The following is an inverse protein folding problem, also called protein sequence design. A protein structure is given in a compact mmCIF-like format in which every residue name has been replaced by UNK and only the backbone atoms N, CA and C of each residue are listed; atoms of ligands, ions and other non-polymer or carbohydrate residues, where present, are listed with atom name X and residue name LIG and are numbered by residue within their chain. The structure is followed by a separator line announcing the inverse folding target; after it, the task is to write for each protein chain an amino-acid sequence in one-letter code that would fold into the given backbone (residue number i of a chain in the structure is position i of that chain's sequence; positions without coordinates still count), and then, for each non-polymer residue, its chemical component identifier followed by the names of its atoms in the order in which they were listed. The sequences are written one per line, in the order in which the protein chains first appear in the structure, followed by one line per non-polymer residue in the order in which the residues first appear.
data_IF_799200184230
#
_entry.id   IF_799200184230
#
_cell.length_a   1.000
_cell.length_b   1.000
_cell.length_c   1.000
_cell.angle_alpha   90.00
_cell.angle_beta   90.00
_cell.angle_gamma   90.00
#
_symmetry.space_group_name_H-M   'P 1'
#
loop_
_entity.id
_entity.type
_entity.pdbx_description
1 polymer ?
#
# COMPACT_ATOMS: atom_id res chain seq x y z
N UNK A 1 -12.48 1.50 10.68
CA UNK A 1 -12.73 1.71 8.91
C UNK A 1 -12.40 1.17 7.78
N UNK A 2 -13.00 0.51 6.94
CA UNK A 2 -13.12 -0.52 6.02
C UNK A 2 -13.17 0.11 4.92
N UNK A 3 -12.58 0.39 3.37
CA UNK A 3 -11.96 0.85 2.56
C UNK A 3 -12.15 -0.30 1.43
N UNK A 4 -13.20 -0.08 -0.30
CA UNK A 4 -12.99 -0.92 -1.03
C UNK A 4 -12.50 -0.51 -1.98
N UNK A 5 -11.05 -1.30 -2.83
CA UNK A 5 -10.26 -0.39 -3.25
C UNK A 5 -10.21 -1.50 -4.22
N UNK A 6 -9.28 -0.82 -6.14
CA UNK A 6 -8.53 -1.56 -6.60
C UNK A 6 -7.02 -1.62 -6.56
N UNK A 7 -6.36 -2.68 -6.76
CA UNK A 7 -5.27 -2.18 -7.05
C UNK A 7 -4.71 -2.23 -8.40
N UNK A 8 -4.12 -1.06 -8.49
CA UNK A 8 -3.73 -0.36 -10.10
C UNK A 8 -2.28 -0.45 -10.28
N UNK A 9 -1.29 -0.65 -9.51
CA UNK A 9 0.17 -1.16 -9.67
C UNK A 9 0.71 -1.48 -8.64
N UNK A 10 2.05 -2.35 -8.45
CA UNK A 10 2.61 -2.70 -7.30
C UNK A 10 4.48 -2.43 -7.79
N UNK A 11 4.87 -2.07 -6.82
CA UNK A 11 6.64 -2.00 -6.99
C UNK A 11 7.34 -2.05 -5.55
N UNK A 12 8.72 -3.22 -5.77
CA UNK A 12 8.95 -2.64 -4.92
C UNK A 12 10.11 -1.66 -4.44
N UNK A 13 10.62 -1.48 -3.80
CA UNK A 13 11.74 -0.57 -3.40
C UNK A 13 13.01 -0.84 -2.43
N UNK A 14 13.86 -0.38 -2.37
CA UNK A 14 15.36 -1.04 -1.93
C UNK A 14 15.58 0.30 -1.14
N UNK A 15 15.95 0.46 -0.58
CA UNK A 15 17.09 1.55 0.22
C UNK A 15 18.58 1.46 -0.83
N UNK A 16 18.71 2.81 -0.83
CA UNK A 16 20.45 2.76 -1.96
C UNK A 16 21.34 2.19 -0.57
N UNK A 17 21.42 1.69 0.27
CA UNK A 17 22.23 1.96 1.07
C UNK A 17 22.38 0.06 2.13
N UNK A 18 21.18 -0.23 1.86
CA UNK A 18 20.71 -1.33 2.23
C UNK A 18 20.57 -1.98 1.16
N UNK A 19 20.34 -3.50 1.06
CA UNK A 19 19.88 -4.35 0.04
C UNK A 19 18.92 -5.25 0.48
N UNK A 20 18.12 -4.25 1.71
CA UNK A 20 16.90 -4.96 2.58
C UNK A 20 15.75 -4.30 1.52
N UNK A 21 14.77 -5.32 0.84
CA UNK A 21 13.36 -4.62 0.99
C UNK A 21 12.89 -4.36 1.63
N UNK A 22 12.34 -3.34 1.51
CA UNK A 22 11.41 -2.30 3.01
C UNK A 22 9.76 -3.13 2.26
N UNK A 23 9.54 -3.67 0.82
CA UNK A 23 8.32 -4.44 0.78
C UNK A 23 7.90 -3.89 -0.37
N UNK A 24 6.70 -4.23 -0.99
CA UNK A 24 5.91 -3.58 -2.36
C UNK A 24 5.14 -2.47 -1.73
N UNK A 25 5.26 -1.23 -2.52
CA UNK A 25 4.38 -0.09 -2.80
C UNK A 25 3.69 -0.71 -3.36
N UNK A 26 2.03 0.14 -3.26
CA UNK A 26 1.21 -0.02 -4.21
C UNK A 26 -0.15 1.04 -4.38
N UNK A 27 0.13 1.18 -5.75
CA UNK A 27 -0.85 2.60 -6.09
C UNK A 27 -2.62 1.79 -5.82
N UNK A 28 -3.28 2.41 -5.52
CA UNK A 28 -4.86 2.02 -5.33
C UNK A 28 -5.71 3.25 -5.86
N UNK A 29 -7.14 2.49 -6.48
CA UNK A 29 -7.93 3.82 -6.66
C UNK A 29 -9.51 3.08 -5.96
N UNK A 30 -10.12 4.15 -4.98
CA UNK A 30 -11.58 4.11 -5.05
C UNK A 30 -12.47 3.93 -5.59
N UNK A 31 -14.15 3.58 -5.90
CA UNK A 31 -14.95 3.57 -6.54
C UNK A 31 -15.35 5.46 -6.69
N UNK A 32 -15.18 6.15 -6.15
CA UNK A 32 -14.85 8.14 -6.66
C UNK A 32 -13.49 8.28 -7.42
N UNK A 33 -13.02 7.68 -7.68
CA UNK A 33 -11.57 7.80 -8.19
C UNK A 33 -10.41 8.28 -7.69
N UNK A 34 -10.53 8.34 -6.49
CA UNK A 34 -9.36 8.94 -5.34
C UNK A 34 -8.39 7.89 -6.12
N UNK A 35 -7.07 8.54 -5.82
CA UNK A 35 -5.81 7.32 -6.02
C UNK A 35 -5.26 7.85 -4.68
N UNK A 36 -5.03 6.95 -3.92
CA UNK A 36 -3.62 6.20 -3.07
C UNK A 36 -2.73 5.90 -2.91
N UNK A 37 -1.55 5.86 -2.47
CA UNK A 37 -0.34 4.97 -1.93
C UNK A 37 -0.47 4.31 -0.96
N UNK A 38 0.08 2.72 -0.72
CA UNK A 38 0.31 2.33 0.01
C UNK A 38 1.35 1.04 0.23
N UNK A 39 1.63 0.53 1.19
CA UNK A 39 3.12 -0.62 1.84
C UNK A 39 2.60 -1.56 2.36
N UNK A 40 2.90 -2.64 2.17
CA UNK A 40 3.06 -4.14 2.65
C UNK A 40 4.68 -3.91 2.98
N UNK A 41 5.21 -3.87 4.58
CA UNK A 41 6.24 -3.85 5.14
C UNK A 41 6.48 -5.57 5.01
N UNK A 42 7.97 -5.66 4.24
CA UNK A 42 8.33 -7.08 4.13
C UNK A 42 8.17 -8.44 5.21
N UNK A 43 8.26 -8.09 6.65
CA UNK A 43 7.76 -9.10 7.45
C UNK A 43 6.53 -9.38 7.60
N UNK A 44 5.91 -8.60 6.68
CA UNK A 44 4.08 -9.05 6.72
C UNK A 44 3.79 -9.55 5.30
N UNK A 45 5.06 -9.31 4.06
CA UNK A 45 4.54 -9.98 2.57
C UNK A 45 4.07 -11.41 2.82
N UNK A 46 4.50 -12.43 3.58
CA UNK A 46 4.70 -13.90 3.20
C UNK A 46 2.80 -14.04 3.79
N UNK A 47 1.97 -13.07 4.72
CA UNK A 47 0.95 -13.53 4.89
C UNK A 47 -0.19 -12.76 3.16
N UNK A 48 0.40 -12.05 2.24
CA UNK A 48 -0.40 -11.42 1.38
C UNK A 48 0.25 -12.08 -0.23
N UNK A 49 1.22 -12.12 -0.21
CA UNK A 49 2.09 -12.87 -1.31
C UNK A 49 1.38 -13.33 -2.38
N UNK A 50 0.21 -14.41 -2.00
CA UNK A 50 -0.39 -15.29 -3.07
C UNK A 50 -1.80 -14.13 -3.22
N UNK A 51 -2.62 -13.56 -2.42
CA UNK A 51 -3.73 -13.10 -2.37
C UNK A 51 -3.82 -11.63 -2.98
N UNK A 52 -2.65 -11.13 -2.75
CA UNK A 52 -2.99 -9.36 -2.57
C UNK A 52 -1.93 -8.89 -4.04
N UNK A 53 -3.02 -8.99 -5.06
CA UNK A 53 -2.48 -8.52 -6.67
C UNK A 53 -2.99 -7.59 -7.44
N UNK A 54 -1.82 -7.30 -8.84
CA UNK A 54 -2.61 -5.96 -9.03
C UNK A 54 -3.92 -5.98 -10.51
N UNK A 55 -4.53 -5.54 -10.32
CA UNK A 55 -5.80 -5.83 -10.97
C UNK A 55 -7.42 -6.21 -10.54
N UNK A 56 -6.60 -6.51 -9.26
CA UNK A 56 -8.13 -7.21 -8.21
C UNK A 56 -8.31 -5.97 -7.13
N UNK A 57 -9.94 -6.07 -6.47
CA UNK A 57 -10.68 -5.20 -5.92
C UNK A 57 -10.69 -6.05 -4.24
N UNK A 58 -10.28 -5.23 -3.38
CA UNK A 58 -10.32 -5.55 -1.96
C UNK A 58 -11.18 -5.05 -1.35
N UNK A 59 -11.41 -4.98 -0.25
CA UNK A 59 -12.21 -4.32 0.81
C UNK A 59 -11.09 -4.34 2.34
N UNK A 60 -10.10 -3.99 2.21
CA UNK A 60 -9.34 -3.47 3.19
C UNK A 60 -9.70 -3.00 4.20
N UNK A 61 -9.54 -3.30 5.61
CA UNK A 61 -9.58 -2.59 6.92
C UNK A 61 -8.91 -3.11 8.19
N UNK A 62 -8.31 -2.18 9.40
CA UNK A 62 -7.71 -2.55 10.35
C UNK A 62 -6.32 -2.03 9.38
N UNK A 63 -6.28 -1.47 8.55
CA UNK A 63 -5.01 -0.71 8.39
C UNK A 63 -4.05 -0.05 9.36
N UNK A 64 -2.88 0.76 9.02
CA UNK A 64 -2.46 2.47 9.64
C UNK A 64 -2.74 2.94 8.43
N UNK A 65 -3.16 4.37 8.44
CA UNK A 65 -2.58 5.09 7.72
C UNK A 65 -1.23 6.83 8.27
N UNK A 66 -0.75 7.20 7.25
CA UNK A 66 0.22 8.13 7.34
C UNK A 66 -0.13 9.22 7.33
N UNK A 67 -0.20 10.40 7.36
CA UNK A 67 -0.16 11.78 7.13
C UNK A 67 1.36 12.69 6.86
N UNK A 68 1.44 12.64 5.69
CA UNK A 68 2.90 13.72 5.38
C UNK A 68 2.34 14.63 4.47
N UNK A 69 3.30 15.72 5.04
CA UNK A 69 3.10 17.11 3.63
C UNK A 69 4.31 16.76 2.37
N UNK A 70 5.52 15.54 2.80
CA UNK A 70 6.26 15.70 2.53
C UNK A 70 6.23 14.83 1.32
N UNK A 71 6.09 15.33 0.49
CA UNK A 71 5.63 14.00 -0.86
C UNK A 71 6.84 13.77 -1.47
N UNK A 72 8.00 13.10 -0.56
CA UNK A 72 9.07 12.64 -1.37
C UNK A 72 8.81 10.81 -2.20
N UNK A 73 9.25 11.55 -3.39
CA UNK A 73 9.30 9.75 -3.65
C UNK A 73 7.83 9.25 -3.92
N UNK A 74 6.08 10.12 -3.89
CA UNK A 74 5.41 9.34 -4.19
C UNK A 74 4.70 9.36 -5.41
N UNK A 75 4.03 8.65 -5.82
CA UNK A 75 3.63 8.40 -7.02
C UNK A 75 2.43 9.22 -7.22
N UNK A 76 1.48 9.19 -5.78
CA UNK A 76 0.47 10.99 -6.48
C UNK A 76 0.23 11.44 -5.21
N UNK A 77 -0.32 12.78 -5.17
CA UNK A 77 -0.34 13.74 -4.23
C UNK A 77 -1.33 13.28 -3.23
N UNK A 78 -2.24 12.52 -3.07
CA UNK A 78 -2.55 12.07 -1.47
C UNK A 78 -2.50 12.43 -0.52
N UNK A 79 -2.35 12.96 0.57
CA UNK A 79 -1.75 13.67 1.58
C UNK A 79 -1.30 12.41 2.69
N UNK A 80 -2.35 11.32 2.92
CA UNK A 80 -2.25 10.15 3.65
C UNK A 80 -1.82 8.87 2.52
N UNK A 81 -1.13 7.90 3.53
CA UNK A 81 -0.79 6.73 2.71
C UNK A 81 -0.76 5.77 3.79
N UNK A 82 -1.45 5.05 3.03
CA UNK A 82 -1.70 3.32 3.52
C UNK A 82 -0.56 2.64 4.19
N UNK A 83 0.07 1.71 5.69
CA UNK A 83 0.77 0.91 5.72
C UNK A 83 -0.42 -0.49 6.14
N UNK A 84 -0.23 -1.86 5.92
CA UNK A 84 -0.27 -2.85 6.39
C UNK A 84 0.20 -3.01 8.20
N UNK A 85 -0.69 -2.94 8.29
CA UNK A 85 -0.38 -3.77 9.98
C UNK A 85 -1.04 -5.25 10.50
N UNK A 86 -0.52 -5.34 11.48
CA UNK A 86 -1.12 -7.03 11.75
C UNK A 86 -2.40 -7.17 11.81
N UNK A 87 -3.62 -6.10 12.67
CA UNK A 87 -4.50 -6.71 12.55
C UNK A 87 -5.47 -6.28 10.91
N UNK A 88 -4.48 -5.89 9.78
CA UNK A 88 -4.86 -5.57 8.51
C UNK A 88 -5.29 -6.89 7.67
N UNK A 89 -7.16 -6.68 7.24
CA UNK A 89 -7.75 -7.78 6.60
C UNK A 89 -8.43 -7.02 5.21
N UNK A 90 -7.30 -7.92 4.35
CA UNK A 90 -8.43 -7.66 2.70
C UNK A 90 -8.97 -8.75 2.63
#
# INVERSE_FOLDING_TARGET
MKLTIRIMRMWEHTNTDSTVLYGPNFLMVDHKGNTMEGTIPTYRMCIYENEFQEGVIYTIGNFCDTYSQEKKYRAVEHPFWISFAQQTLI
#
